data_IF_916359437324
#
_entry.id   IF_916359437324
#
_cell.length_a   1.000
_cell.length_b   1.000
_cell.length_c   1.000
_cell.angle_alpha   90.00
_cell.angle_beta   90.00
_cell.angle_gamma   90.00
#
_symmetry.space_group_name_H-M   'P 1'
#
loop_
_entity.id
_entity.type
_entity.pdbx_description
1 polymer ?
#
# COMPACT_ATOMS: atom_id res chain seq x y z
N UNK A 1 8.24 11.81 -25.05
CA UNK A 1 7.94 11.21 -24.08
C UNK A 1 6.62 10.81 -23.59
N UNK A 2 6.23 9.43 -24.38
CA UNK A 2 4.78 8.76 -24.52
C UNK A 2 4.46 8.53 -23.02
N UNK A 3 3.66 8.97 -21.98
CA UNK A 3 2.79 8.52 -21.14
C UNK A 3 1.99 7.67 -21.98
N UNK A 4 1.77 6.06 -21.84
CA UNK A 4 1.28 5.22 -21.92
C UNK A 4 0.15 5.44 -21.10
N UNK A 5 -1.14 5.61 -21.25
CA UNK A 5 -2.30 5.99 -20.77
C UNK A 5 -2.27 5.20 -19.54
N UNK A 6 -1.65 4.35 -19.05
CA UNK A 6 -1.83 2.80 -18.01
C UNK A 6 -0.66 3.16 -16.92
N UNK A 7 -1.08 3.54 -15.43
CA UNK A 7 -0.10 3.39 -14.32
C UNK A 7 0.73 2.51 -14.49
N UNK A 8 1.97 3.00 -13.78
CA UNK A 8 3.15 1.62 -14.36
C UNK A 8 2.80 0.91 -13.45
N UNK A 9 2.48 -0.22 -13.47
CA UNK A 9 2.28 -1.20 -12.53
C UNK A 9 3.08 -1.53 -11.02
N UNK A 10 4.49 -1.60 -11.63
CA UNK A 10 5.32 -1.93 -10.52
C UNK A 10 5.86 -0.61 -10.02
N UNK A 11 5.05 0.68 -9.85
CA UNK A 11 4.88 1.68 -8.91
C UNK A 11 3.78 1.55 -8.32
N UNK A 12 2.77 0.96 -8.81
CA UNK A 12 1.37 0.94 -7.95
C UNK A 12 1.94 -0.29 -6.96
N UNK A 13 2.41 -1.39 -7.44
CA UNK A 13 2.59 -2.53 -6.71
C UNK A 13 3.96 -2.06 -5.41
N UNK A 14 5.03 -1.26 -5.94
CA UNK A 14 5.48 -0.76 -4.64
C UNK A 14 5.25 0.40 -4.03
N UNK A 15 4.22 0.63 -3.97
CA UNK A 15 3.15 1.46 -2.69
C UNK A 15 1.96 0.47 -2.39
N UNK A 16 1.90 -0.53 -2.61
CA UNK A 16 1.29 -1.37 -2.34
C UNK A 16 2.04 -1.89 -1.08
N UNK A 17 3.37 -2.69 -1.78
CA UNK A 17 4.30 -3.39 -0.75
C UNK A 17 4.87 -2.55 0.42
N UNK A 18 4.85 -1.31 0.05
CA UNK A 18 5.24 -0.69 0.89
C UNK A 18 4.04 -0.29 2.31
N UNK A 19 3.04 -0.06 2.20
CA UNK A 19 2.00 0.12 2.91
C UNK A 19 1.36 -1.46 3.70
N UNK A 20 1.89 -2.48 3.12
CA UNK A 20 1.90 -3.73 3.51
C UNK A 20 2.82 -3.59 4.72
N UNK A 21 3.78 -3.36 4.60
CA UNK A 21 5.50 -3.32 5.44
C UNK A 21 5.15 -2.48 7.06
N UNK A 22 4.12 -1.62 6.92
CA UNK A 22 3.34 -0.82 7.86
C UNK A 22 2.27 -1.31 8.57
N UNK A 23 1.97 -2.95 7.98
CA UNK A 23 1.03 -3.70 8.79
C UNK A 23 2.12 -3.81 9.74
N UNK A 24 3.09 -4.41 10.17
CA UNK A 24 3.87 -4.62 10.97
C UNK A 24 4.21 -6.16 10.89
N UNK A 25 4.07 -6.83 12.22
CA UNK A 25 3.80 -8.48 11.98
C UNK A 25 5.12 -8.48 12.62
N UNK A 26 5.70 -9.92 12.35
CA UNK A 26 6.88 -10.55 12.71
C UNK A 26 7.48 -11.08 11.97
N UNK A 27 9.09 -11.20 11.97
CA UNK A 27 9.50 -11.72 11.05
C UNK A 27 10.08 -13.14 11.22
N UNK A 28 10.85 -13.86 10.21
CA UNK A 28 11.12 -15.40 10.46
C UNK A 28 11.84 -15.40 11.27
N UNK A 29 12.82 -14.56 11.93
CA UNK A 29 13.49 -14.63 12.49
C UNK A 29 13.15 -14.40 14.38
N UNK A 30 11.60 -13.83 14.30
CA UNK A 30 11.17 -13.51 15.94
C UNK A 30 11.16 -12.08 15.91
N UNK A 31 11.78 -11.11 15.15
CA UNK A 31 11.57 -9.55 15.28
C UNK A 31 10.69 -9.37 14.68
N UNK A 32 9.94 -8.10 15.90
CA UNK A 32 8.89 -7.43 15.72
C UNK A 32 9.39 -6.20 13.93
N UNK A 33 8.31 -6.08 13.08
CA UNK A 33 8.36 -5.17 11.98
C UNK A 33 7.88 -3.76 12.62
N UNK A 34 8.87 -3.22 12.81
CA UNK A 34 8.80 -1.68 13.71
C UNK A 34 8.91 -0.59 12.57
N UNK A 35 8.07 -0.19 11.62
CA UNK A 35 8.58 0.79 11.27
C UNK A 35 9.05 2.24 11.69
N UNK A 36 10.14 2.86 11.12
CA UNK A 36 10.55 4.01 11.71
C UNK A 36 10.24 5.25 11.03
N UNK A 37 9.12 5.44 11.07
CA UNK A 37 8.52 6.80 10.68
C UNK A 37 8.04 7.92 11.43
N UNK A 38 7.43 8.79 11.04
CA UNK A 38 6.46 9.89 11.32
C UNK A 38 5.48 9.08 12.63
N UNK A 39 4.69 9.61 13.74
CA UNK A 39 4.01 9.00 14.52
C UNK A 39 2.64 8.83 13.59
N UNK A 40 2.22 10.21 13.05
CA UNK A 40 1.04 10.04 12.40
C UNK A 40 1.02 9.54 11.22
N UNK A 41 1.99 9.04 10.08
CA UNK A 41 2.09 8.00 9.79
C UNK A 41 1.75 6.86 10.33
N UNK A 42 2.23 6.19 11.01
CA UNK A 42 2.08 4.87 11.91
C UNK A 42 1.25 4.30 12.53
N UNK A 43 0.59 5.75 12.58
CA UNK A 43 -0.92 5.61 13.85
C UNK A 43 -2.20 5.74 12.97
N UNK A 44 -1.78 6.25 11.28
CA UNK A 44 -2.82 6.33 10.54
C UNK A 44 -2.91 5.02 10.04
N UNK A 45 -1.78 4.29 9.20
CA UNK A 45 -1.38 3.41 9.09
C UNK A 45 -2.16 2.14 10.01
N UNK A 46 -1.70 2.20 11.25
CA UNK A 46 -2.09 0.93 12.37
C UNK A 46 -3.71 1.11 12.33
N UNK A 47 -4.41 1.75 12.29
CA UNK A 47 -5.90 2.46 11.98
C UNK A 47 -6.49 1.51 11.15
N UNK A 48 -5.69 2.05 9.75
CA UNK A 48 -6.34 2.02 8.70
C UNK A 48 -6.40 -0.03 8.36
N UNK A 49 -5.20 -0.42 9.21
CA UNK A 49 -4.94 -2.22 8.76
C UNK A 49 -5.72 -2.49 9.90
N UNK A 50 -5.69 -1.84 10.92
CA UNK A 50 -7.34 -2.59 12.24
C UNK A 50 -8.86 -2.89 11.31
N UNK A 51 -8.88 -2.32 10.50
CA UNK A 51 -9.93 -2.75 9.65
C UNK A 51 -9.98 -3.83 9.44
N UNK A 52 -8.85 -4.70 8.77
CA UNK A 52 -8.95 -5.83 8.04
C UNK A 52 -9.16 -5.47 6.41
N UNK A 53 -9.90 -4.69 6.04
CA UNK A 53 -10.33 -4.02 4.59
C UNK A 53 -9.43 -3.39 3.86
N UNK A 54 -8.37 -3.99 2.70
CA UNK A 54 -7.69 -3.51 1.87
C UNK A 54 -8.39 -2.49 1.55
N UNK A 55 -10.06 -2.00 0.64
CA UNK A 55 -10.57 -1.39 0.36
C UNK A 55 -10.19 -0.16 1.29
N UNK A 56 -10.26 -0.09 2.59
CA UNK A 56 -10.33 1.50 3.44
C UNK A 56 -9.02 1.45 3.71
N UNK A 57 -7.95 0.85 3.70
CA UNK A 57 -6.33 0.94 3.37
C UNK A 57 -6.33 1.60 2.54
N UNK A 58 -6.43 1.25 1.29
CA UNK A 58 -5.87 1.86 -0.12
C UNK A 58 -6.27 3.28 -0.09
N UNK A 59 -7.99 3.61 0.42
CA UNK A 59 -8.49 4.57 0.33
C UNK A 59 -8.24 5.70 1.09
N UNK A 60 -7.70 5.11 2.03
CA UNK A 60 -7.44 6.37 3.54
C UNK A 60 -5.59 6.64 3.36
N UNK A 61 -5.28 5.48 2.92
CA UNK A 61 -3.58 5.91 2.49
C UNK A 61 -2.86 7.33 0.89
N UNK A 62 -4.30 6.83 0.62
CA UNK A 62 -3.89 7.76 -0.59
C UNK A 62 -5.10 8.50 -0.40
N UNK A 63 -5.87 9.11 0.27
CA UNK A 63 -6.49 10.32 0.30
C UNK A 63 -5.82 10.51 1.58
N UNK A 64 -4.45 10.46 2.33
CA UNK A 64 -3.91 10.94 3.25
C UNK A 64 -2.92 12.37 3.09
N UNK A 65 -3.59 13.70 2.89
CA UNK A 65 -2.86 14.83 2.39
C UNK A 65 -1.74 14.98 3.27
N UNK A 66 -1.29 14.23 4.34
CA UNK A 66 -0.51 14.74 5.19
C UNK A 66 0.96 13.99 4.31
N UNK A 67 0.85 13.10 3.37
CA UNK A 67 1.52 11.91 2.84
C UNK A 67 1.85 13.17 1.06
N UNK A 68 0.65 13.29 0.88
CA UNK A 68 0.36 13.12 -0.83
C UNK A 68 -0.07 14.89 -1.25
N UNK A 69 0.04 15.57 0.13
CA UNK A 69 -0.96 17.08 -0.39
C UNK A 69 -2.17 17.35 -1.59
N UNK A 70 -2.11 16.40 -1.47
CA UNK A 70 -3.75 16.13 -2.55
C UNK A 70 -4.31 14.96 -2.26
N UNK A 71 -5.48 14.68 -2.42
CA UNK A 71 -6.29 13.25 -2.92
C UNK A 71 -6.01 12.76 -3.67
N UNK A 72 -5.39 11.71 -4.08
CA UNK A 72 -5.13 10.68 -5.11
C UNK A 72 -5.84 10.18 -5.24
N UNK A 73 -6.97 9.35 -4.64
CA UNK A 73 -8.31 8.92 -4.93
C UNK A 73 -9.03 9.85 -5.92
N UNK A 74 -9.11 11.21 -5.85
CA UNK A 74 -9.53 11.69 -6.61
C UNK A 74 -8.61 12.45 -7.82
N UNK A 75 -6.98 12.59 -8.03
CA UNK A 75 -6.59 13.06 -8.66
C UNK A 75 -6.01 12.43 -9.66
N UNK A 76 -5.93 11.18 -9.42
CA UNK A 76 -5.62 9.56 -10.49
C UNK A 76 -6.39 8.29 -10.20
N UNK A 77 -7.53 8.58 -11.13
CA UNK A 77 -8.21 7.68 -11.30
C UNK A 77 -7.92 6.15 -11.46
N UNK A 78 -8.47 5.33 -11.09
CA UNK A 78 -7.73 3.67 -10.99
C UNK A 78 -6.51 3.50 -10.22
N UNK A 79 -6.34 5.06 -9.25
CA UNK A 79 -5.06 4.20 -8.25
C UNK A 79 -4.94 3.32 -7.81
N UNK A 80 -6.57 3.90 -6.86
CA UNK A 80 -7.55 2.98 -5.53
C UNK A 80 -7.49 1.43 -5.86
N UNK A 81 -8.14 1.39 -6.89
CA UNK A 81 -8.64 -0.24 -7.59
C UNK A 81 -7.44 -1.10 -7.90
N UNK A 82 -6.00 -0.33 -8.31
CA UNK A 82 -4.66 -1.25 -8.28
C UNK A 82 -3.87 -1.61 -7.53
N UNK A 83 -4.23 -0.08 -6.47
CA UNK A 83 -3.45 -0.76 -5.06
C UNK A 83 -4.09 -1.44 -4.42
N UNK A 84 -5.51 -1.78 -4.26
CA UNK A 84 -6.37 -2.67 -3.55
C UNK A 84 -6.13 -3.77 -4.10
N UNK A 85 -6.09 -4.04 -5.14
CA UNK A 85 -5.51 -5.46 -5.96
C UNK A 85 -4.52 -6.18 -5.50
N UNK A 86 -3.51 -5.29 -5.31
CA UNK A 86 -2.28 -5.71 -5.47
C UNK A 86 -2.00 -5.59 -3.66
N UNK A 87 -2.85 -4.93 -2.84
CA UNK A 87 -3.00 -5.30 -1.01
C UNK A 87 -3.62 -6.53 -1.19
N UNK A 88 -4.44 -7.11 -1.98
CA UNK A 88 -4.90 -8.55 -1.99
C UNK A 88 -4.50 -9.69 -1.97
N UNK A 89 -3.88 -8.89 -3.43
CA UNK A 89 -2.63 -10.31 -3.62
C UNK A 89 -1.55 -10.73 -2.56
N UNK A 90 -1.10 -10.13 -1.81
CA UNK A 90 0.26 -9.56 -0.99
C UNK A 90 -0.45 -10.33 0.03
N UNK A 91 -1.68 -10.02 0.21
CA UNK A 91 -2.55 -10.92 1.78
C UNK A 91 -2.45 -12.26 1.69
N UNK A 92 -2.97 -12.60 0.35
CA UNK A 92 -3.58 -13.90 0.20
C UNK A 92 -2.13 -14.77 -0.30
N UNK A 93 -1.29 -14.43 -0.96
CA UNK A 93 -0.37 -15.10 -1.94
C UNK A 93 1.00 -15.07 -0.65
N UNK A 94 1.13 -13.56 0.01
CA UNK A 94 2.22 -13.10 0.49
C UNK A 94 3.33 -12.47 -0.54
N UNK A 95 4.34 -11.53 0.11
CA UNK A 95 5.15 -11.02 -0.61
C UNK A 95 5.83 -11.39 -1.61
N UNK A 96 6.88 -12.28 -1.70
CA UNK A 96 7.69 -12.88 -2.34
C UNK A 96 6.80 -13.69 -3.81
N UNK A 97 5.60 -14.23 -3.61
CA UNK A 97 4.41 -14.56 -4.36
C UNK A 97 4.10 -13.56 -5.54
N UNK A 98 3.43 -12.64 -5.00
CA UNK A 98 2.88 -11.27 -5.34
C UNK A 98 3.93 -10.52 -6.43
N UNK A 99 5.20 -10.81 -5.75
CA UNK A 99 6.14 -9.89 -7.08
C UNK A 99 6.42 -10.18 -7.94
N UNK A 100 6.60 -12.05 -7.97
CA UNK A 100 6.39 -12.66 -8.84
C UNK A 100 5.60 -12.59 -10.27
N UNK A 101 4.39 -12.03 -9.73
CA UNK A 101 3.58 -12.16 -10.96
C UNK A 101 3.48 -10.53 -11.83
N UNK A 102 4.42 -9.83 -11.67
CA UNK A 102 4.56 -8.37 -11.90
C UNK A 102 5.81 -8.22 -12.19
N UNK A 103 6.82 -9.21 -12.05
CA UNK A 103 8.24 -9.37 -13.09
C UNK A 103 8.02 -10.26 -13.91
#
# INVERSE_FOLDING_TARGET
MERKGELPQGLVFGLAAIITYYKGGVREDGAPIQPQDDQKIIDKLTELWATGDTQKVAEGVLGFDYIWHENLNETVPGLTELVKKDLDLIQEKGMLEAVKTIL
#
